data_IF_676297377847
#
_entry.id   IF_676297377847
#
_cell.length_a   1.000
_cell.length_b   1.000
_cell.length_c   1.000
_cell.angle_alpha   90.00
_cell.angle_beta   90.00
_cell.angle_gamma   90.00
#
_symmetry.space_group_name_H-M   'P 1'
#
loop_
_entity.id
_entity.type
_entity.pdbx_description
1 polymer ?
#
# COMPACT_ATOMS: atom_id res chain seq x y z
N UNK A 1 22.83 -4.68 1.70
CA UNK A 1 21.94 -3.77 2.55
C UNK A 1 20.62 -3.13 1.46
N UNK A 2 19.24 -3.62 1.55
CA UNK A 2 18.43 -3.69 0.87
C UNK A 2 18.06 -2.41 1.08
N UNK A 3 18.16 -1.43 -0.23
CA UNK A 3 17.52 0.10 -0.22
C UNK A 3 15.82 0.19 -0.11
N UNK A 4 15.59 0.48 1.28
CA UNK A 4 13.90 0.84 1.85
C UNK A 4 13.91 2.34 1.30
N UNK A 5 14.97 2.99 0.75
CA UNK A 5 15.20 4.51 0.36
C UNK A 5 13.84 4.31 -0.70
N UNK A 6 13.87 4.10 -1.21
CA UNK A 6 12.94 3.90 -2.36
C UNK A 6 11.42 3.96 -2.01
N UNK A 7 10.81 3.51 -1.00
CA UNK A 7 9.64 3.45 -0.86
C UNK A 7 8.74 5.05 0.00
N UNK A 8 8.49 5.78 -1.32
CA UNK A 8 7.99 7.04 -0.38
C UNK A 8 6.97 6.82 0.56
N UNK A 9 6.75 8.23 1.54
CA UNK A 9 6.22 8.29 2.32
C UNK A 9 4.92 8.31 1.94
N UNK A 10 3.61 8.08 2.58
CA UNK A 10 2.55 8.18 2.60
C UNK A 10 2.21 9.68 2.49
N UNK A 11 2.80 10.26 2.61
CA UNK A 11 1.92 11.93 2.69
C UNK A 11 2.55 12.18 0.96
N UNK A 12 3.79 12.15 0.80
CA UNK A 12 4.38 11.88 -0.96
C UNK A 12 2.98 11.07 -1.70
N UNK A 13 2.64 9.50 -1.16
CA UNK A 13 1.52 9.30 -2.33
C UNK A 13 0.69 10.53 -2.08
N UNK A 14 -0.12 10.60 -1.01
CA UNK A 14 -1.58 11.65 -1.33
C UNK A 14 -1.34 12.78 -1.85
N UNK A 15 0.04 13.41 -2.19
CA UNK A 15 0.41 14.64 -2.69
C UNK A 15 -0.15 13.85 -4.61
N UNK A 16 0.05 12.86 -4.66
CA UNK A 16 -0.35 13.00 -6.50
C UNK A 16 -2.00 13.02 -6.63
N UNK A 17 -1.84 13.24 -8.05
CA UNK A 17 -3.53 13.51 -8.04
C UNK A 17 -4.48 11.69 -8.42
N UNK A 18 -3.93 11.22 -8.66
CA UNK A 18 -4.34 9.79 -8.87
C UNK A 18 -4.90 9.30 -7.42
N UNK A 19 -3.97 9.25 -6.18
CA UNK A 19 -4.64 9.14 -5.38
C UNK A 19 -5.34 10.45 -4.56
N UNK A 20 -5.34 11.37 -4.81
CA UNK A 20 -6.42 12.30 -4.27
C UNK A 20 -7.50 12.47 -5.17
N UNK A 21 -7.79 11.77 -6.23
CA UNK A 21 -9.14 11.51 -6.81
C UNK A 21 -9.58 10.55 -6.22
N UNK A 22 -8.66 9.41 -6.01
CA UNK A 22 -9.06 8.18 -4.81
C UNK A 22 -9.68 8.50 -3.73
N UNK A 23 -8.85 9.34 -3.10
CA UNK A 23 -9.40 10.05 -1.72
C UNK A 23 -10.62 10.57 -1.68
N UNK A 24 -11.38 11.04 -2.69
CA UNK A 24 -12.44 12.18 -3.07
C UNK A 24 -13.40 10.43 -3.33
N UNK A 25 -13.26 9.45 -3.48
CA UNK A 25 -13.99 8.50 -3.95
C UNK A 25 -14.14 7.67 -3.02
N UNK A 26 -13.67 7.26 -2.10
CA UNK A 26 -12.96 6.31 -1.23
C UNK A 26 -13.03 6.57 -0.15
N UNK A 27 -12.67 7.92 -0.17
CA UNK A 27 -12.61 8.44 1.60
C UNK A 27 -11.20 8.80 2.07
N UNK A 28 -10.87 9.43 2.78
CA UNK A 28 -9.13 9.95 3.46
C UNK A 28 -8.71 8.71 4.03
N UNK A 29 -9.50 8.02 4.65
CA UNK A 29 -8.77 6.88 5.63
C UNK A 29 -8.89 6.05 5.07
N UNK A 30 -9.72 5.82 3.99
CA UNK A 30 -10.02 4.22 3.26
C UNK A 30 -8.40 3.71 2.67
N UNK A 31 -8.00 5.51 1.55
CA UNK A 31 -6.67 5.39 1.04
C UNK A 31 -5.42 5.30 1.96
N UNK A 32 -5.92 5.94 2.93
CA UNK A 32 -4.61 6.27 3.96
C UNK A 32 -4.12 4.60 4.47
N UNK A 33 -4.96 3.82 4.90
CA UNK A 33 -4.86 2.44 5.16
C UNK A 33 -4.62 1.64 4.02
N UNK A 34 -5.09 1.35 3.18
CA UNK A 34 -4.30 1.09 1.99
C UNK A 34 -3.53 1.13 1.79
N UNK A 35 -2.73 2.18 1.48
CA UNK A 35 -1.93 3.06 0.90
C UNK A 35 -0.46 2.21 2.11
N UNK A 36 -0.99 2.41 3.63
CA UNK A 36 -0.44 2.03 4.68
C UNK A 36 0.23 0.48 4.68
N UNK A 37 -0.81 -0.08 3.96
CA UNK A 37 -0.80 -2.17 4.21
C UNK A 37 -0.03 -2.38 2.72
N UNK A 38 0.09 -1.37 1.24
CA UNK A 38 0.71 -2.10 0.41
C UNK A 38 1.76 -1.54 0.73
N UNK A 39 2.34 -0.70 1.67
CA UNK A 39 3.83 0.21 1.56
C UNK A 39 4.74 -0.60 2.65
N UNK A 40 3.96 -1.83 3.60
CA UNK A 40 3.97 -2.68 4.67
C UNK A 40 4.27 -3.97 4.16
N UNK A 41 3.39 -4.20 3.16
CA UNK A 41 3.77 -5.48 2.27
C UNK A 41 5.08 -5.24 1.10
N UNK A 42 5.38 -4.04 0.93
CA UNK A 42 6.33 -3.99 -0.46
C UNK A 42 7.50 -3.81 0.91
N UNK A 43 7.78 -3.17 1.69
CA UNK A 43 8.82 -3.03 2.99
C UNK A 43 8.83 -4.58 3.48
N UNK A 44 8.29 -5.71 3.79
CA UNK A 44 8.14 -6.93 3.92
C UNK A 44 9.10 -7.84 2.44
N UNK A 45 8.57 -7.62 1.36
CA UNK A 45 9.23 -8.18 0.45
C UNK A 45 10.90 -7.90 -0.01
N UNK A 46 10.63 -6.82 0.12
CA UNK A 46 12.03 -6.05 0.23
C UNK A 46 12.76 -6.33 1.39
N UNK A 47 12.73 -6.92 2.62
CA UNK A 47 13.13 -7.62 3.63
C UNK A 47 13.27 -8.46 3.47
N UNK A 48 12.80 -9.60 2.90
CA UNK A 48 11.86 -11.32 3.51
C UNK A 48 12.65 -11.57 1.78
N UNK A 49 13.31 -10.76 0.74
CA UNK A 49 13.70 -11.45 -0.55
C UNK A 49 15.02 -11.39 0.02
N UNK A 50 15.48 -13.41 0.11
CA UNK A 50 17.12 -13.44 -0.21
C UNK A 50 17.63 -12.81 -1.46
N UNK A 51 19.26 -12.26 -1.10
CA UNK A 51 19.40 -11.55 -1.93
C UNK A 51 20.15 -12.74 -3.52
N UNK A 52 18.87 -11.99 -4.19
CA UNK A 52 19.09 -12.98 -5.31
C UNK A 52 17.67 -13.37 -5.76
N UNK A 53 16.82 -13.52 -5.09
CA UNK A 53 14.92 -13.81 -5.53
C UNK A 53 14.39 -12.87 -6.20
N UNK A 54 14.58 -12.54 -7.00
CA UNK A 54 14.05 -11.23 -7.64
C UNK A 54 12.17 -11.51 -8.81
N UNK A 55 11.88 -12.01 -7.55
CA UNK A 55 10.55 -12.94 -8.42
C UNK A 55 9.08 -11.74 -8.56
N UNK A 56 9.59 -11.18 -7.53
CA UNK A 56 8.85 -10.31 -7.55
C UNK A 56 8.96 -8.45 -8.26
N UNK A 57 8.16 -7.89 -8.85
CA UNK A 57 9.22 -6.90 -9.63
C UNK A 57 9.33 -5.52 -8.38
N UNK A 58 10.37 -5.68 -8.33
CA UNK A 58 10.65 -4.33 -7.30
C UNK A 58 10.98 -3.06 -8.15
N UNK A 59 10.60 -1.90 -7.89
CA UNK A 59 10.41 -0.41 -8.24
C UNK A 59 11.93 0.20 -8.22
N UNK A 60 12.16 0.41 -9.73
CA UNK A 60 14.03 0.81 -9.68
C UNK A 60 13.72 2.03 -9.22
N UNK A 61 12.98 2.89 -8.67
CA UNK A 61 13.10 4.23 -8.49
C UNK A 61 11.73 4.57 -7.12
N UNK A 62 11.65 5.72 -6.39
CA UNK A 62 10.95 6.46 -5.76
C UNK A 62 9.08 6.74 -6.53
N UNK A 63 9.60 7.10 -7.78
CA UNK A 63 7.96 7.39 -8.75
C UNK A 63 7.60 5.93 -9.15
N UNK A 64 8.21 5.16 -9.51
CA UNK A 64 8.12 3.82 -9.56
C UNK A 64 7.14 3.17 -8.45
N UNK A 65 8.28 3.31 -7.33
CA UNK A 65 7.21 2.90 -5.96
C UNK A 65 6.11 3.55 -5.96
N UNK A 66 5.64 4.51 -5.91
CA UNK A 66 4.76 5.59 -5.74
C UNK A 66 3.86 5.08 -6.88
N UNK A 67 4.00 4.57 -8.03
CA UNK A 67 2.58 4.33 -9.18
C UNK A 67 2.49 3.34 -8.82
N UNK A 68 2.95 2.15 -8.39
CA UNK A 68 3.16 0.86 -7.89
C UNK A 68 1.62 0.86 -6.91
N UNK A 69 2.49 1.29 -5.89
CA UNK A 69 1.35 1.97 -4.61
C UNK A 69 0.06 2.22 -4.83
N UNK A 70 0.40 3.27 -5.59
CA UNK A 70 -1.06 3.82 -6.18
C UNK A 70 -1.91 3.16 -6.53
N UNK A 71 -1.51 2.18 -7.75
CA UNK A 71 -2.29 0.79 -8.53
C UNK A 71 -3.08 0.03 -7.52
N UNK A 72 -2.23 -0.65 -6.58
CA UNK A 72 -2.30 -1.38 -5.45
C UNK A 72 -3.52 -1.26 -4.71
N UNK A 73 -3.47 0.22 -4.62
CA UNK A 73 -4.34 0.38 -3.12
C UNK A 73 -5.52 0.89 -3.75
N UNK A 74 -5.53 1.57 -4.79
CA UNK A 74 -6.39 1.12 -5.86
C UNK A 74 -7.68 0.09 -6.31
N UNK A 75 -6.42 -0.90 -6.64
CA UNK A 75 -7.45 -2.17 -6.57
C UNK A 75 -7.78 -2.31 -5.27
N UNK A 76 -6.99 -2.45 -4.51
CA UNK A 76 -7.49 -2.55 -2.63
C UNK A 76 -8.86 -2.51 -2.87
N UNK A 77 -9.04 -1.01 -2.66
CA UNK A 77 -10.05 -0.39 -2.68
C UNK A 77 -11.48 -0.56 -3.90
N UNK A 78 -11.20 -0.82 -5.15
CA UNK A 78 -11.99 -0.95 -5.65
C UNK A 78 -13.17 -2.62 -5.55
N UNK A 79 -11.95 -3.87 -4.93
CA UNK A 79 -12.09 -4.64 -4.29
C UNK A 79 -12.74 -4.93 -2.83
N UNK A 80 -12.80 -4.18 -2.21
CA UNK A 80 -13.64 -3.27 -1.24
C UNK A 80 -14.93 -2.78 -1.31
N UNK A 81 -14.90 -2.21 -2.24
CA UNK A 81 -15.87 -1.43 -2.75
C UNK A 81 -17.22 -2.42 -3.63
N UNK A 82 -16.39 -3.21 -4.30
CA UNK A 82 -17.12 -3.93 -5.25
C UNK A 82 -18.04 -5.26 -5.11
N UNK A 83 -18.19 -5.77 -3.65
CA UNK A 83 -19.42 -6.59 -3.51
C UNK A 83 -20.31 -6.43 -2.21
N UNK A 84 -21.16 -6.22 -2.28
CA UNK A 84 -22.39 -5.65 -1.54
C UNK A 84 -22.72 -7.30 -0.50
N UNK A 85 -23.04 -6.98 0.69
CA UNK A 85 -23.38 -7.59 1.82
C UNK A 85 -22.71 -8.62 2.58
N UNK A 86 -21.15 -8.63 3.69
CA UNK A 86 -20.64 -9.40 4.52
C UNK A 86 -19.74 -8.55 5.17
N UNK A 87 -20.04 -8.78 6.60
CA UNK A 87 -18.85 -7.93 7.35
C UNK A 87 -17.76 -8.71 7.50
N UNK A 88 -17.00 -9.40 6.67
CA UNK A 88 -15.53 -9.71 6.80
C UNK A 88 -14.61 -9.85 5.72
N UNK A 89 -13.20 -8.42 5.94
CA UNK A 89 -11.98 -8.58 6.08
C UNK A 89 -11.06 -8.11 7.06
N UNK A 90 -10.80 -8.99 7.54
CA UNK A 90 -9.91 -9.53 8.84
C UNK A 90 -8.86 -9.35 7.42
N UNK A 91 -7.73 -8.60 7.02
CA UNK A 91 -6.63 -8.96 6.41
C UNK A 91 -5.67 -8.03 5.86
N UNK A 92 -4.82 -7.88 7.30
CA UNK A 92 -3.25 -7.76 6.69
C UNK A 92 -2.64 -6.82 8.13
N UNK A 93 -2.42 -7.39 8.65
CA UNK A 93 -0.84 -6.84 9.76
C UNK A 93 -0.98 -5.89 10.47
N UNK A 94 -2.33 -5.10 10.58
CA UNK A 94 -2.25 -3.84 11.75
C UNK A 94 -2.30 -4.77 12.91
N UNK A 95 -1.00 -4.86 13.82
CA UNK A 95 -1.36 -5.17 15.14
C UNK A 95 -1.26 -3.85 15.57
N UNK A 96 -2.72 -3.51 16.17
CA UNK A 96 -3.50 -2.35 17.36
C UNK A 96 -2.61 -3.53 18.41
N UNK A 97 -1.15 -2.89 19.05
CA UNK A 97 -1.23 -2.64 20.72
C UNK A 97 -2.16 -1.66 20.86
N UNK A 98 -3.57 -1.61 21.12
CA UNK A 98 -4.28 -1.09 22.20
C UNK A 98 -3.87 -2.01 23.37
N UNK A 99 -2.63 -1.51 24.41
CA UNK A 99 -2.73 -2.08 25.73
C UNK A 99 -3.61 -1.71 26.31
N UNK A 100 -3.89 -3.04 26.67
CA UNK A 100 -5.02 -2.91 28.34
C UNK A 100 -4.19 -2.54 29.50
#
# INVERSE_FOLDING_TARGET
MPDLRIIPSIEQLRQRDGVRALERDFGREAIVDALRQEAAALRGAILAAPAGSHEAPMPAGPDEAAALLEDRARRRLERQVRPSLRPVVNATGVVIHTNL
#
